data_IF_108108646671
#
_entry.id   IF_108108646671
#
_cell.length_a   1.000
_cell.length_b   1.000
_cell.length_c   1.000
_cell.angle_alpha   90.00
_cell.angle_beta   90.00
_cell.angle_gamma   90.00
#
_symmetry.space_group_name_H-M   'P 1'
#
loop_
_entity.id
_entity.type
_entity.pdbx_description
1 polymer ?
#
# COMPACT_ATOMS: atom_id res chain seq x y z
N UNK A 1 -66.36 -18.24 -6.50
CA UNK A 1 -67.47 -17.33 -6.63
C UNK A 1 -66.75 -16.75 -7.88
N UNK A 2 -67.00 -16.50 -9.02
CA UNK A 2 -68.36 -16.48 -9.86
C UNK A 2 -67.72 -14.53 -10.51
N UNK A 3 -67.95 -14.20 -11.94
CA UNK A 3 -68.36 -15.08 -12.80
C UNK A 3 -67.94 -14.08 -13.87
N UNK A 4 -67.23 -14.44 -15.17
CA UNK A 4 -67.57 -14.12 -15.98
C UNK A 4 -68.09 -13.79 -17.00
N UNK A 5 -68.38 -12.63 -17.86
CA UNK A 5 -68.46 -12.82 -19.33
C UNK A 5 -68.53 -11.66 -20.13
N UNK A 6 -68.04 -12.02 -21.17
CA UNK A 6 -68.56 -11.52 -22.82
C UNK A 6 -68.82 -10.24 -23.23
N UNK A 7 -68.08 -9.73 -23.78
CA UNK A 7 -69.50 -9.26 -25.42
C UNK A 7 -68.43 -9.12 -26.56
N UNK A 8 -68.50 -9.42 -27.47
CA UNK A 8 -67.48 -9.12 -28.73
C UNK A 8 -68.25 -7.69 -29.50
N UNK A 9 -67.65 -7.00 -30.23
CA UNK A 9 -67.94 -6.89 -31.68
C UNK A 9 -66.73 -5.45 -31.65
N UNK A 10 -66.06 -5.68 -33.24
CA UNK A 10 -66.31 -5.06 -34.38
C UNK A 10 -65.69 -3.86 -34.32
N UNK A 11 -64.89 -3.46 -35.39
CA UNK A 11 -64.38 -3.60 -36.65
C UNK A 11 -63.03 -2.82 -36.82
N UNK A 12 -62.31 -4.12 -37.57
CA UNK A 12 -61.45 -3.13 -38.87
C UNK A 12 -60.84 -1.44 -38.81
N UNK A 13 -59.58 -1.60 -38.73
CA UNK A 13 -58.95 -0.64 -39.10
C UNK A 13 -57.85 -0.13 -38.95
N UNK A 14 -56.94 -0.27 -38.39
CA UNK A 14 -55.59 0.01 -37.84
C UNK A 14 -54.79 -0.92 -37.84
N UNK A 15 -54.27 -2.06 -38.65
CA UNK A 15 -53.03 -2.76 -39.37
C UNK A 15 -52.09 -1.75 -40.29
N UNK A 16 -50.92 -0.69 -39.93
CA UNK A 16 -50.08 -0.86 -41.01
C UNK A 16 -49.24 0.35 -40.05
N UNK A 17 -49.09 0.70 -38.40
CA UNK A 17 -48.12 1.57 -37.77
C UNK A 17 -47.38 1.09 -36.29
N UNK A 18 -47.96 0.18 -36.58
CA UNK A 18 -46.76 -0.80 -35.26
C UNK A 18 -45.61 -1.67 -35.49
N UNK A 19 -45.01 -1.48 -37.00
CA UNK A 19 -44.13 -2.46 -37.03
C UNK A 19 -42.57 -1.32 -37.62
N UNK A 20 -42.96 -0.44 -37.41
CA UNK A 20 -42.08 0.90 -37.76
C UNK A 20 -41.10 0.87 -36.63
N UNK A 21 -42.27 0.94 -35.41
CA UNK A 21 -41.15 1.25 -34.20
C UNK A 21 -40.67 0.08 -33.42
N UNK A 22 -40.64 -1.10 -33.52
CA UNK A 22 -40.14 -2.18 -33.31
C UNK A 22 -39.11 -2.10 -33.93
N UNK A 23 -38.86 -1.88 -34.74
CA UNK A 23 -37.03 -2.19 -35.73
C UNK A 23 -36.13 -1.08 -35.13
N UNK A 24 -36.84 0.32 -35.07
CA UNK A 24 -35.93 1.35 -34.54
C UNK A 24 -35.34 1.49 -33.08
N UNK A 25 -36.13 0.62 -32.15
CA UNK A 25 -36.20 0.39 -30.54
C UNK A 25 -35.26 -0.72 -30.60
N UNK A 26 -34.85 -1.81 -31.05
CA UNK A 26 -33.89 -2.71 -31.49
C UNK A 26 -32.84 -2.37 -31.94
N UNK A 27 -32.74 -1.74 -33.24
CA UNK A 27 -31.57 -0.79 -33.75
C UNK A 27 -30.72 0.07 -32.37
N UNK A 28 -31.36 1.09 -32.05
CA UNK A 28 -30.85 1.86 -31.17
C UNK A 28 -30.45 1.22 -29.54
N UNK A 29 -31.58 0.30 -28.97
CA UNK A 29 -30.34 -0.91 -28.35
C UNK A 29 -29.40 -1.63 -28.80
N UNK A 30 -29.28 -1.99 -29.72
CA UNK A 30 -28.34 -2.82 -30.24
C UNK A 30 -26.86 -1.54 -30.77
N UNK A 31 -27.34 -0.41 -31.17
CA UNK A 31 -25.96 0.65 -30.77
C UNK A 31 -25.65 1.08 -29.62
N UNK A 32 -26.35 1.02 -28.84
CA UNK A 32 -26.36 0.95 -27.35
C UNK A 32 -25.18 -0.17 -26.53
N UNK A 33 -25.52 -1.22 -27.12
CA UNK A 33 -24.40 -2.26 -26.48
C UNK A 33 -23.04 -2.11 -26.86
N UNK A 34 -22.82 -1.94 -28.07
CA UNK A 34 -21.88 -1.81 -28.92
C UNK A 34 -21.36 -0.62 -28.50
N UNK A 35 -21.55 0.58 -27.91
CA UNK A 35 -21.02 1.80 -27.42
C UNK A 35 -20.16 1.30 -25.81
N UNK A 36 -20.86 0.52 -25.34
CA UNK A 36 -20.27 -0.14 -24.05
C UNK A 36 -19.40 -0.88 -23.96
N UNK A 37 -19.08 -1.78 -25.24
CA UNK A 37 -18.33 -2.44 -25.18
C UNK A 37 -16.66 -2.26 -25.64
N UNK A 38 -16.73 -0.63 -26.12
CA UNK A 38 -15.02 0.27 -26.29
C UNK A 38 -14.44 0.69 -24.93
N UNK A 39 -14.32 0.52 -23.77
CA UNK A 39 -14.36 0.67 -22.78
C UNK A 39 -13.38 -0.45 -21.83
N UNK A 40 -13.15 -1.54 -22.73
CA UNK A 40 -11.99 -2.55 -21.91
C UNK A 40 -10.58 -2.36 -22.52
N UNK A 41 -10.11 -1.52 -22.86
CA UNK A 41 -8.62 -1.48 -23.25
C UNK A 41 -8.19 -0.87 -21.71
N UNK A 42 -7.46 -1.14 -21.17
CA UNK A 42 -7.02 -1.07 -19.95
C UNK A 42 -5.65 -1.50 -19.73
N UNK A 43 -5.61 -1.78 -18.31
CA UNK A 43 -3.87 -2.16 -17.52
C UNK A 43 -3.70 -3.71 -17.95
N UNK A 44 -3.03 -3.74 -18.50
CA UNK A 44 -2.86 -5.39 -18.51
C UNK A 44 -1.33 -5.72 -17.84
N UNK A 45 -0.88 -6.38 -17.06
CA UNK A 45 0.07 -6.86 -16.46
C UNK A 45 0.63 -8.73 -16.98
N UNK A 46 2.30 -8.42 -17.62
CA UNK A 46 2.68 -9.61 -17.85
C UNK A 46 3.77 -9.96 -16.56
N UNK A 47 3.49 -11.40 -16.12
CA UNK A 47 4.29 -11.84 -15.60
C UNK A 47 5.67 -12.41 -16.53
N UNK A 48 6.95 -12.67 -15.16
CA UNK A 48 8.14 -13.15 -15.98
C UNK A 48 7.95 -14.14 -17.07
N UNK A 49 7.12 -14.80 -16.62
CA UNK A 49 6.48 -16.45 -17.74
C UNK A 49 6.14 -15.95 -18.75
N UNK A 50 4.99 -14.57 -18.61
CA UNK A 50 4.10 -14.16 -19.75
C UNK A 50 5.01 -13.24 -21.25
N UNK A 51 5.95 -12.78 -20.38
CA UNK A 51 6.59 -11.73 -21.25
C UNK A 51 7.65 -12.35 -21.99
N UNK A 52 8.24 -11.19 -23.39
CA UNK A 52 9.27 -12.15 -24.10
C UNK A 52 10.78 -12.10 -23.33
N UNK A 53 11.31 -12.66 -24.17
CA UNK A 53 12.70 -12.85 -23.33
C UNK A 53 13.79 -11.91 -23.02
N UNK A 54 13.33 -11.11 -24.55
CA UNK A 54 14.06 -9.73 -24.94
C UNK A 54 13.83 -9.12 -23.26
N UNK A 55 12.18 -8.31 -23.04
CA UNK A 55 11.86 -7.41 -22.94
C UNK A 55 12.41 -8.23 -20.92
N UNK A 56 12.07 -9.45 -20.99
CA UNK A 56 12.39 -9.92 -19.60
C UNK A 56 14.08 -9.26 -19.28
N UNK A 57 15.07 -10.11 -20.08
CA UNK A 57 15.89 -9.91 -20.10
C UNK A 57 16.57 -8.50 -19.82
N UNK A 58 15.98 -7.07 -20.35
CA UNK A 58 16.36 -5.47 -20.46
C UNK A 58 16.39 -5.20 -19.04
N UNK A 59 14.70 -5.72 -18.30
CA UNK A 59 14.35 -4.92 -17.10
C UNK A 59 15.12 -5.67 -16.13
N UNK A 60 15.81 -7.22 -16.33
CA UNK A 60 16.67 -7.93 -15.09
C UNK A 60 18.20 -6.99 -15.32
N UNK A 61 18.76 -6.49 -16.73
CA UNK A 61 19.24 -5.73 -16.75
C UNK A 61 19.53 -4.67 -15.66
N UNK A 62 18.90 -3.81 -16.50
CA UNK A 62 18.10 -2.39 -16.43
C UNK A 62 18.26 -2.38 -14.35
N UNK A 63 17.47 -3.53 -13.96
CA UNK A 63 17.53 -3.65 -12.45
C UNK A 63 18.94 -3.79 -11.49
N UNK A 64 19.77 -4.64 -12.24
CA UNK A 64 21.12 -5.03 -11.58
C UNK A 64 21.80 -3.26 -11.73
N UNK A 65 21.75 -3.61 -12.97
CA UNK A 65 22.25 -1.46 -13.41
C UNK A 65 22.47 -0.40 -12.16
N UNK A 66 20.84 -0.18 -12.25
CA UNK A 66 20.39 0.75 -11.17
C UNK A 66 20.84 0.54 -9.80
N UNK A 67 20.63 -0.77 -8.75
CA UNK A 67 20.44 -1.18 -8.28
C UNK A 67 22.35 -1.18 -7.57
N UNK A 68 23.43 -1.62 -8.47
CA UNK A 68 24.87 -0.95 -8.68
C UNK A 68 25.24 0.63 -8.60
N UNK A 69 23.94 1.49 -8.97
CA UNK A 69 24.39 2.53 -9.09
C UNK A 69 24.13 2.98 -7.31
N UNK A 70 23.04 2.56 -6.74
CA UNK A 70 22.35 3.04 -5.94
C UNK A 70 23.28 2.31 -4.66
N UNK A 71 23.63 1.19 -4.66
CA UNK A 71 24.89 0.63 -3.83
C UNK A 71 26.08 1.28 -3.57
N UNK A 72 26.62 2.13 -4.85
CA UNK A 72 27.59 2.75 -5.26
C UNK A 72 27.20 4.29 -4.14
N UNK A 73 26.68 4.92 -4.54
CA UNK A 73 25.74 5.93 -4.21
C UNK A 73 26.06 7.17 -5.28
N UNK A 74 25.88 6.47 -6.29
CA UNK A 74 26.04 7.48 -7.58
C UNK A 74 24.53 8.08 -8.21
N UNK A 75 24.51 9.23 -7.44
CA UNK A 75 22.83 9.79 -7.65
C UNK A 75 22.96 10.41 -9.04
N UNK A 76 24.48 10.66 -9.24
CA UNK A 76 24.42 11.67 -10.82
C UNK A 76 23.91 10.67 -11.60
N UNK A 77 24.50 9.43 -11.91
CA UNK A 77 23.85 8.53 -13.16
C UNK A 77 22.64 7.98 -12.48
N UNK A 78 21.98 8.09 -11.68
CA UNK A 78 20.43 7.46 -11.29
C UNK A 78 19.98 9.03 -11.59
N UNK A 79 20.05 10.14 -11.25
CA UNK A 79 19.38 11.25 -12.42
C UNK A 79 19.19 11.09 -13.86
N UNK A 80 20.82 10.79 -14.42
CA UNK A 80 20.50 11.19 -15.58
C UNK A 80 19.78 10.02 -16.03
N UNK A 81 19.59 8.91 -16.09
CA UNK A 81 18.80 7.86 -16.20
C UNK A 81 17.50 7.40 -15.42
N UNK A 82 16.73 8.72 -14.81
CA UNK A 82 15.54 8.79 -14.47
C UNK A 82 14.54 9.36 -15.68
N UNK A 83 13.05 9.43 -15.86
CA UNK A 83 12.42 9.81 -16.04
C UNK A 83 12.06 11.44 -15.95
N UNK A 84 12.07 12.44 -17.56
CA UNK A 84 11.95 13.95 -17.47
C UNK A 84 11.36 14.08 -15.68
N UNK A 85 10.07 14.04 -15.18
CA UNK A 85 9.47 14.43 -14.27
C UNK A 85 10.38 13.96 -13.10
N UNK A 86 10.89 12.78 -12.88
CA UNK A 86 11.54 12.55 -11.39
C UNK A 86 13.01 13.26 -11.76
N UNK A 87 13.71 13.02 -12.61
CA UNK A 87 14.83 14.19 -12.94
C UNK A 87 14.76 15.86 -12.50
N UNK A 88 13.42 16.22 -12.83
CA UNK A 88 13.56 17.62 -12.50
C UNK A 88 13.56 17.78 -10.95
N UNK A 89 12.87 16.78 -10.02
CA UNK A 89 12.42 16.52 -8.50
C UNK A 89 13.57 15.56 -8.14
N UNK A 90 14.44 15.48 -8.24
CA UNK A 90 15.31 14.21 -7.48
C UNK A 90 15.60 13.97 -6.16
N UNK A 91 15.14 14.84 -5.06
CA UNK A 91 15.51 14.85 -3.58
C UNK A 91 14.79 14.15 -3.33
N UNK A 92 14.24 13.49 -3.18
CA UNK A 92 13.70 12.08 -2.65
C UNK A 92 14.29 10.82 -2.94
N UNK A 93 14.39 10.62 -3.74
CA UNK A 93 15.70 9.64 -4.58
C UNK A 93 17.12 10.04 -4.27
N UNK A 94 17.37 10.71 -4.30
CA UNK A 94 18.88 11.39 -3.56
C UNK A 94 18.80 10.90 -2.05
N UNK A 95 17.77 11.28 -1.38
CA UNK A 95 17.79 11.58 -0.02
C UNK A 95 17.64 9.71 0.59
N UNK A 96 16.83 8.63 -0.39
CA UNK A 96 17.11 7.84 -0.18
C UNK A 96 17.95 6.91 -0.42
N UNK A 97 19.15 6.97 -1.57
CA UNK A 97 20.00 6.53 -2.15
C UNK A 97 21.33 6.90 -0.81
N UNK A 98 21.26 8.27 -0.01
CA UNK A 98 22.37 8.99 0.88
C UNK A 98 22.33 7.91 2.07
N UNK A 99 20.89 7.74 2.51
CA UNK A 99 20.81 6.95 3.63
C UNK A 99 20.71 5.57 3.87
N UNK A 100 20.12 4.82 2.54
CA UNK A 100 20.30 3.48 2.37
C UNK A 100 21.98 3.06 2.16
N UNK A 101 22.19 3.95 1.48
CA UNK A 101 24.05 3.39 0.60
C UNK A 101 25.14 2.84 1.51
N UNK A 102 25.13 3.33 3.09
CA UNK A 102 26.50 2.40 3.78
C UNK A 102 25.77 1.66 4.02
N UNK A 103 24.62 0.99 4.10
CA UNK A 103 24.24 -0.18 4.14
C UNK A 103 24.22 -1.39 3.11
N UNK A 104 24.14 -0.34 1.53
CA UNK A 104 24.11 -1.84 0.95
C UNK A 104 25.42 -1.49 -0.17
N UNK A 105 26.24 -0.92 0.57
CA UNK A 105 27.55 -0.80 -0.09
C UNK A 105 28.71 -2.16 -0.53
N UNK A 106 28.51 -2.48 -1.38
CA UNK A 106 29.87 -3.36 -1.45
C UNK A 106 28.54 -5.02 -1.89
N UNK A 107 27.12 -5.23 -1.16
CA UNK A 107 26.07 -5.98 -1.31
C UNK A 107 25.79 -6.08 -3.48
N UNK A 108 25.19 -7.45 -3.18
CA UNK A 108 25.11 -7.40 -4.82
C UNK A 108 23.49 -7.50 -4.63
N UNK A 109 22.95 -7.61 -5.74
CA UNK A 109 21.55 -7.71 -5.59
C UNK A 109 21.26 -9.03 -6.47
N UNK A 110 20.39 -9.50 -6.17
CA UNK A 110 19.55 -10.41 -6.75
C UNK A 110 18.38 -10.64 -7.37
N UNK A 111 17.78 -10.24 -8.98
CA UNK A 111 16.47 -10.06 -9.25
C UNK A 111 15.47 -11.11 -9.12
N UNK A 112 14.55 -10.50 -8.35
CA UNK A 112 13.07 -11.58 -8.48
C UNK A 112 12.61 -11.27 -9.76
N UNK A 113 11.55 -12.50 -10.70
CA UNK A 113 11.06 -12.31 -11.67
C UNK A 113 10.20 -11.15 -11.64
N UNK A 114 10.58 -10.26 -12.74
CA UNK A 114 10.58 -8.97 -12.90
C UNK A 114 8.72 -9.10 -13.37
N UNK A 115 8.06 -7.85 -13.52
CA UNK A 115 6.25 -7.85 -13.86
C UNK A 115 6.64 -6.49 -15.08
N UNK A 116 6.08 -6.68 -16.05
CA UNK A 116 5.99 -5.51 -16.85
C UNK A 116 3.84 -5.31 -16.78
N UNK A 117 3.74 -4.00 -16.26
CA UNK A 117 2.28 -2.99 -16.28
C UNK A 117 2.48 -2.43 -17.78
N UNK A 118 0.93 -2.82 -18.53
CA UNK A 118 0.94 -1.69 -19.69
C UNK A 118 -0.26 -1.18 -19.65
N UNK A 119 0.25 0.65 -19.44
CA UNK A 119 -1.10 1.43 -19.54
C UNK A 119 -1.65 1.88 -20.31
N UNK A 120 -2.30 1.39 -21.23
CA UNK A 120 -3.40 2.06 -22.43
C UNK A 120 -4.04 3.34 -22.30
N UNK A 121 -4.01 4.24 -23.57
CA UNK A 121 -4.68 5.23 -23.92
C UNK A 121 -4.10 6.68 -23.90
N UNK A 122 -4.48 7.57 -23.99
CA UNK A 122 -3.83 9.14 -23.74
C UNK A 122 -3.50 9.84 -22.78
N UNK A 123 -4.40 9.80 -21.61
CA UNK A 123 -4.69 10.32 -20.63
C UNK A 123 -4.38 9.65 -19.65
N UNK A 124 -3.61 10.42 -18.22
CA UNK A 124 -3.22 9.80 -16.91
C UNK A 124 -4.47 8.68 -15.97
N UNK A 125 -4.50 8.09 -15.66
CA UNK A 125 -5.34 7.11 -15.17
C UNK A 125 -5.45 7.66 -13.49
N UNK A 126 -6.62 8.24 -12.94
CA UNK A 126 -6.37 8.29 -11.53
C UNK A 126 -6.21 7.26 -10.44
N UNK A 127 -6.14 6.44 -10.73
CA UNK A 127 -6.24 4.95 -10.26
C UNK A 127 -5.98 3.89 -11.46
N UNK A 128 -4.57 3.30 -11.46
CA UNK A 128 -4.97 2.23 -12.54
C UNK A 128 -4.63 1.09 -11.58
N UNK A 129 -5.05 -0.09 -11.83
CA UNK A 129 -5.18 -1.67 -11.06
C UNK A 129 -4.67 -2.60 -11.89
N UNK A 130 -3.66 -3.31 -11.91
CA UNK A 130 -2.74 -4.55 -12.42
C UNK A 130 -3.37 -5.69 -11.92
N UNK A 131 -3.24 -6.31 -12.50
CA UNK A 131 -3.51 -8.16 -12.05
C UNK A 131 -2.54 -9.06 -12.69
N UNK A 132 -1.53 -9.02 -12.02
CA UNK A 132 -0.44 -10.24 -12.86
C UNK A 132 -0.34 -11.83 -12.39
N UNK A 133 -0.53 -12.47 -13.24
CA UNK A 133 -0.76 -14.10 -13.00
C UNK A 133 -1.97 -14.40 -12.42
N UNK A 134 -3.14 -13.61 -12.45
CA UNK A 134 -3.99 -13.95 -12.02
C UNK A 134 -5.38 -14.52 -12.70
N UNK A 135 -5.14 -15.89 -13.19
CA UNK A 135 -6.18 -16.26 -14.11
C UNK A 135 -7.30 -17.43 -13.70
N UNK A 136 -8.71 -16.76 -13.88
CA UNK A 136 -9.44 -18.25 -14.06
C UNK A 136 -9.86 -18.59 -12.54
N UNK A 137 -10.78 -20.09 -12.20
CA UNK A 137 -10.51 -20.46 -11.00
C UNK A 137 -9.79 -20.79 -10.06
N UNK A 138 -8.79 -20.93 -10.66
CA UNK A 138 -7.75 -21.28 -10.54
C UNK A 138 -6.77 -19.97 -9.15
N UNK A 139 -7.13 -18.91 -8.89
CA UNK A 139 -6.79 -18.07 -8.59
C UNK A 139 -5.49 -17.53 -8.23
N UNK A 140 -5.14 -16.73 -7.46
CA UNK A 140 -3.65 -16.32 -7.54
C UNK A 140 -2.98 -17.60 -6.87
N UNK A 141 -1.29 -17.37 -7.47
CA UNK A 141 -0.71 -18.37 -7.69
C UNK A 141 0.53 -17.46 -6.67
N UNK A 142 1.78 -18.19 -5.97
CA UNK A 142 3.12 -17.48 -5.63
C UNK A 142 3.63 -16.52 -6.25
N UNK A 143 3.18 -16.71 -7.88
CA UNK A 143 4.00 -15.62 -8.73
C UNK A 143 3.09 -14.71 -9.07
N UNK A 144 1.41 -14.65 -8.58
CA UNK A 144 0.73 -13.96 -8.38
C UNK A 144 1.13 -12.48 -7.69
N UNK A 145 0.79 -10.83 -8.48
CA UNK A 145 0.62 -10.30 -7.88
C UNK A 145 -0.34 -8.67 -8.14
N UNK A 146 -0.68 -8.17 -7.50
CA UNK A 146 -2.09 -6.58 -7.94
C UNK A 146 -1.01 -5.65 -7.25
N UNK A 147 -1.52 -4.36 -8.37
CA UNK A 147 -0.60 -3.58 -8.28
C UNK A 147 -1.31 -2.24 -8.42
N UNK A 148 -1.44 -1.64 -7.20
CA UNK A 148 -2.75 -0.40 -7.45
C UNK A 148 -2.15 1.09 -7.31
N UNK A 149 -2.19 2.02 -8.42
CA UNK A 149 -1.03 3.37 -8.69
C UNK A 149 -1.87 4.16 -8.78
N UNK A 150 -1.43 5.11 -7.91
CA UNK A 150 -2.49 6.40 -8.13
C UNK A 150 -1.51 7.25 -9.60
N UNK A 151 -2.63 8.03 -10.30
CA UNK A 151 -1.75 9.18 -11.05
C UNK A 151 -0.63 8.29 -12.42
N UNK A 152 -1.24 7.52 -12.66
CA UNK A 152 -0.17 6.37 -13.80
C UNK A 152 -0.58 6.95 -15.60
N UNK A 153 0.06 8.36 -15.68
CA UNK A 153 0.57 8.69 -17.15
C UNK A 153 0.70 6.82 -17.79
N UNK A 154 -0.28 6.95 -19.17
CA UNK A 154 0.16 5.84 -19.88
C UNK A 154 1.50 5.44 -20.82
N UNK A 155 1.64 4.57 -20.98
CA UNK A 155 2.83 3.50 -20.73
C UNK A 155 3.33 2.51 -20.38
N UNK A 156 4.53 1.78 -20.84
CA UNK A 156 5.31 0.39 -20.12
C UNK A 156 5.70 0.77 -18.78
N UNK A 157 5.76 -0.03 -18.09
CA UNK A 157 6.23 -0.07 -16.81
C UNK A 157 6.83 -1.25 -16.29
N UNK A 158 8.43 -1.08 -15.88
CA UNK A 158 8.66 -2.49 -15.56
C UNK A 158 8.82 -2.73 -14.23
N UNK A 159 8.17 -3.64 -13.18
CA UNK A 159 8.29 -3.28 -11.72
C UNK A 159 9.48 -4.91 -11.53
N UNK A 160 10.76 -4.06 -11.32
CA UNK A 160 12.44 -4.85 -10.58
C UNK A 160 12.61 -4.96 -9.33
N UNK A 161 11.96 -5.81 -8.64
CA UNK A 161 12.75 -6.03 -7.34
C UNK A 161 14.02 -6.93 -7.08
N UNK A 162 14.95 -6.41 -6.17
CA UNK A 162 16.33 -6.96 -6.34
C UNK A 162 16.06 -6.88 -4.31
N UNK A 163 16.71 -8.19 -4.13
CA UNK A 163 17.04 -8.58 -2.77
C UNK A 163 18.40 -8.44 -2.66
N UNK A 164 18.94 -8.20 -1.92
CA UNK A 164 20.04 -7.89 -1.18
C UNK A 164 20.44 -8.25 -0.05
N UNK A 165 21.69 -8.95 0.47
CA UNK A 165 21.92 -9.35 1.84
C UNK A 165 23.29 -9.04 2.19
N UNK A 166 23.80 -7.06 2.78
CA UNK A 166 24.56 -6.52 3.36
C UNK A 166 24.51 -7.46 4.61
N UNK A 167 25.64 -6.98 5.18
CA UNK A 167 25.80 -7.55 6.76
C UNK A 167 24.72 -7.53 7.66
N UNK A 168 24.23 -6.01 7.82
CA UNK A 168 23.17 -5.66 8.63
C UNK A 168 21.80 -6.30 8.25
N UNK A 169 21.69 -7.08 7.76
CA UNK A 169 20.34 -7.94 6.94
C UNK A 169 19.79 -7.41 5.92
N UNK A 170 18.62 -8.57 5.30
CA UNK A 170 18.61 -8.79 3.84
C UNK A 170 17.57 -7.28 3.68
N UNK A 171 17.56 -7.03 2.90
CA UNK A 171 16.54 -5.44 2.20
C UNK A 171 16.44 -5.59 1.13
N UNK A 172 15.25 -5.20 0.11
CA UNK A 172 14.50 -5.39 -0.81
C UNK A 172 14.60 -3.74 -1.74
N UNK A 173 15.00 -3.44 -2.57
CA UNK A 173 15.06 -2.37 -3.75
C UNK A 173 14.64 -2.67 -4.90
N UNK A 174 13.50 -1.75 -4.78
CA UNK A 174 11.97 -2.30 -5.84
C UNK A 174 12.35 -1.19 -6.74
N UNK A 175 12.84 -1.18 -7.83
CA UNK A 175 12.51 -0.17 -9.00
C UNK A 175 11.72 -0.32 -9.71
N UNK A 176 10.76 0.82 -9.83
CA UNK A 176 9.65 1.13 -11.03
C UNK A 176 10.39 1.61 -12.23
N UNK A 177 10.26 0.96 -13.36
CA UNK A 177 11.35 1.54 -14.57
C UNK A 177 10.45 2.25 -15.23
N UNK A 178 10.04 2.95 -16.26
CA UNK A 178 9.63 2.92 -17.63
C UNK A 178 10.18 3.12 -18.73
N UNK A 179 9.63 2.92 -19.53
CA UNK A 179 10.46 2.50 -21.21
C UNK A 179 9.85 4.05 -22.14
N UNK A 180 11.53 4.35 -22.27
CA UNK A 180 11.22 5.70 -22.65
C UNK A 180 12.46 5.50 -24.47
N UNK A 181 11.61 5.06 -25.52
CA UNK A 181 12.04 4.45 -26.64
C UNK A 181 12.11 3.17 -26.32
N UNK A 182 13.59 2.90 -26.75
CA UNK A 182 14.25 1.89 -26.41
C UNK A 182 14.86 1.26 -24.78
N UNK A 183 14.63 2.17 -24.01
CA UNK A 183 15.35 2.48 -22.89
C UNK A 183 14.56 2.41 -21.62
N UNK A 184 14.98 1.63 -20.61
CA UNK A 184 14.34 1.73 -19.34
C UNK A 184 14.70 2.62 -18.60
N UNK A 185 14.09 4.05 -18.13
CA UNK A 185 14.51 4.66 -17.25
C UNK A 185 13.88 4.69 -15.78
N UNK A 186 14.37 5.16 -14.65
CA UNK A 186 13.84 4.36 -13.56
C UNK A 186 12.67 5.98 -13.43
N UNK A 187 11.47 5.93 -12.79
CA UNK A 187 10.28 6.39 -12.54
C UNK A 187 10.23 6.03 -10.75
N UNK A 188 10.76 5.32 -10.38
CA UNK A 188 10.85 5.60 -8.94
C UNK A 188 11.74 4.70 -8.31
N UNK A 189 11.71 4.31 -6.75
CA UNK A 189 13.15 3.55 -6.31
C UNK A 189 12.43 3.62 -4.51
N UNK A 190 12.52 2.77 -4.52
CA UNK A 190 11.95 1.94 -2.90
C UNK A 190 12.99 1.03 -2.77
N UNK A 191 13.53 1.12 -0.95
CA UNK A 191 14.95 0.34 -0.25
C UNK A 191 14.06 0.19 1.25
N UNK A 192 13.89 -0.91 1.39
CA UNK A 192 13.56 -1.16 2.55
C UNK A 192 13.95 -2.27 3.55
N UNK A 193 14.18 -2.82 4.66
CA UNK A 193 14.96 -3.67 5.62
C UNK A 193 13.56 -4.31 5.61
N UNK A 194 14.22 -5.98 5.65
CA UNK A 194 12.96 -6.93 5.76
C UNK A 194 13.56 -7.73 6.80
N UNK A 195 14.11 -6.98 7.44
CA UNK A 195 14.11 -7.11 8.96
C UNK A 195 14.31 -6.15 10.32
N UNK A 196 13.61 -6.60 11.18
CA UNK A 196 13.77 -5.19 12.75
C UNK A 196 14.47 -6.13 13.60
N UNK A 197 15.67 -5.80 14.47
CA UNK A 197 15.71 -6.31 15.77
C UNK A 197 16.72 -7.33 15.12
N UNK A 198 16.98 -7.86 14.20
CA UNK A 198 17.40 -9.01 13.79
C UNK A 198 16.24 -10.00 13.28
N UNK A 199 14.81 -9.55 13.53
CA UNK A 199 13.86 -10.32 13.38
C UNK A 199 13.27 -9.77 12.06
N UNK A 200 12.60 -11.06 11.23
CA UNK A 200 11.87 -11.22 10.07
C UNK A 200 10.49 -11.00 9.98
N UNK A 201 9.60 -10.92 9.25
CA UNK A 201 8.20 -10.85 9.38
C UNK A 201 7.37 -12.18 10.22
N UNK A 202 8.26 -13.62 9.43
CA UNK A 202 7.47 -14.62 10.20
C UNK A 202 8.10 -14.53 11.31
N UNK A 203 8.87 -14.10 12.21
CA UNK A 203 9.03 -13.97 13.60
C UNK A 203 7.72 -12.89 14.47
N UNK A 204 7.52 -12.17 13.68
CA UNK A 204 6.47 -11.11 14.26
C UNK A 204 5.44 -11.69 14.15
N UNK A 205 4.62 -12.45 13.12
CA UNK A 205 3.29 -13.27 12.92
C UNK A 205 3.37 -13.98 13.84
N UNK A 206 4.98 -15.02 14.68
CA UNK A 206 4.86 -16.15 15.55
C UNK A 206 4.73 -15.33 16.99
N UNK A 207 5.01 -14.05 17.06
CA UNK A 207 4.74 -13.44 18.50
C UNK A 207 3.34 -12.82 18.53
N UNK A 208 3.17 -12.32 17.11
CA UNK A 208 1.41 -11.85 17.10
C UNK A 208 0.48 -13.13 17.47
N UNK A 209 0.65 -14.20 16.96
CA UNK A 209 -0.52 -15.51 17.36
C UNK A 209 0.15 -15.98 18.96
N UNK A 210 1.55 -15.76 19.34
CA UNK A 210 2.29 -16.09 21.00
C UNK A 210 0.88 -14.77 21.45
N UNK A 211 0.79 -13.46 20.96
CA UNK A 211 0.23 -12.72 22.27
C UNK A 211 -1.43 -12.92 21.81
N UNK A 212 -2.11 -13.31 20.97
CA UNK A 212 -3.65 -13.70 20.38
C UNK A 212 -3.76 -14.60 21.50
N UNK A 213 -2.89 -16.17 21.89
CA UNK A 213 -3.41 -16.66 22.63
C UNK A 213 -3.31 -16.70 24.15
N UNK A 214 -2.54 -15.32 24.67
CA UNK A 214 -2.83 -14.75 25.52
C UNK A 214 -3.92 -13.96 25.98
N UNK A 215 -4.74 -13.82 24.95
CA UNK A 215 -6.02 -12.45 24.88
C UNK A 215 -5.28 -11.34 24.83
N UNK A 216 -4.20 -11.37 24.48
CA UNK A 216 -3.72 -9.52 24.55
C UNK A 216 -4.18 -9.18 22.72
N UNK A 217 -4.99 -8.96 22.44
CA UNK A 217 -5.55 -8.66 21.10
C UNK A 217 -4.78 -7.67 20.52
N UNK A 218 -5.02 -6.37 20.85
CA UNK A 218 -4.02 -5.21 20.67
C UNK A 218 -2.34 -4.89 20.69
N UNK A 219 -1.54 -6.41 21.31
CA UNK A 219 -0.47 -6.48 20.94
C UNK A 219 -0.23 -7.29 19.29
N UNK A 220 -1.37 -8.19 19.38
CA UNK A 220 -1.20 -9.51 18.56
C UNK A 220 -1.32 -8.84 16.97
N UNK A 221 -2.27 -7.69 16.89
CA UNK A 221 -2.71 -6.43 16.16
C UNK A 221 -1.68 -6.20 15.43
N UNK A 222 -1.11 -5.05 16.22
CA UNK A 222 0.02 -3.98 16.24
C UNK A 222 0.90 -5.42 16.13
N UNK A 223 1.28 -6.25 16.05
CA UNK A 223 2.71 -7.01 15.78
C UNK A 223 2.62 -7.53 14.15
N UNK A 224 0.76 -7.97 13.91
CA UNK A 224 0.57 -8.13 12.42
C UNK A 224 1.18 -7.12 11.64
N UNK A 225 0.86 -5.99 11.88
CA UNK A 225 0.99 -4.77 10.76
C UNK A 225 2.61 -4.66 10.96
N UNK A 226 3.40 -4.60 12.03
CA UNK A 226 4.96 -5.04 11.56
C UNK A 226 4.86 -6.26 10.91
N UNK A 227 4.61 -7.18 10.73
CA UNK A 227 5.03 -8.80 9.88
C UNK A 227 4.36 -8.19 8.30
N UNK A 228 3.47 -7.05 8.19
CA UNK A 228 2.49 -6.88 6.85
C UNK A 228 3.71 -5.75 6.45
N UNK A 229 3.91 -4.69 6.84
CA UNK A 229 5.11 -3.91 6.79
C UNK A 229 6.43 -4.67 6.15
N UNK A 230 6.83 -5.38 6.66
CA UNK A 230 7.97 -5.95 6.16
C UNK A 230 7.82 -7.33 5.32
N UNK A 231 6.72 -7.76 4.70
CA UNK A 231 6.48 -8.79 3.50
C UNK A 231 6.17 -7.72 2.20
N UNK A 232 5.73 -7.32 2.22
CA UNK A 232 5.52 -6.15 0.75
C UNK A 232 6.45 -5.38 0.40
N UNK A 233 6.58 -5.58 -0.81
CA UNK A 233 7.93 -4.94 -1.06
C UNK A 233 7.87 -3.40 -1.61
N UNK A 234 6.85 -3.43 -2.08
CA UNK A 234 5.86 -1.95 -2.38
C UNK A 234 4.60 -1.53 -1.62
N UNK A 235 4.88 -0.55 -1.22
CA UNK A 235 3.62 0.00 -0.51
C UNK A 235 2.06 0.01 -1.08
N UNK A 236 2.05 -0.36 -2.55
CA UNK A 236 0.83 -0.48 -3.99
C UNK A 236 0.94 -1.67 -4.73
N UNK A 237 1.75 -2.45 -3.85
CA UNK A 237 1.92 -4.07 -4.35
C UNK A 237 1.20 -5.02 -3.04
N UNK A 238 0.10 -5.95 -4.10
CA UNK A 238 -0.20 -7.27 -2.94
C UNK A 238 0.26 -8.58 -3.75
N UNK A 239 -0.06 -9.38 -3.05
CA UNK A 239 0.32 -11.04 -3.27
C UNK A 239 -0.33 -11.53 -2.26
N UNK A 240 -0.33 -13.21 -2.76
CA UNK A 240 -1.19 -13.78 -1.95
C UNK A 240 -0.65 -14.07 -0.73
N UNK A 241 0.79 -13.48 -0.19
CA UNK A 241 1.11 -13.71 1.39
C UNK A 241 0.73 -12.57 1.73
N UNK A 242 0.58 -11.35 1.26
CA UNK A 242 0.46 -10.03 2.04
C UNK A 242 -1.20 -9.79 1.87
N UNK A 243 -1.78 -10.74 1.15
CA UNK A 243 -3.43 -11.11 1.69
C UNK A 243 -3.82 -11.48 2.40
N UNK A 244 -3.20 -12.65 2.48
CA UNK A 244 -3.48 -13.67 3.46
C UNK A 244 -3.38 -13.20 4.81
N UNK A 245 -1.94 -12.49 5.00
CA UNK A 245 -1.61 -11.68 6.20
C UNK A 245 -2.82 -10.85 6.52
N UNK A 246 -2.82 -10.02 5.39
CA UNK A 246 -3.98 -8.95 5.56
C UNK A 246 -5.49 -9.28 6.31
N UNK A 247 -5.93 -10.72 5.82
CA UNK A 247 -7.11 -10.59 6.28
C UNK A 247 -6.85 -11.39 7.40
N UNK A 248 -5.50 -12.12 7.55
CA UNK A 248 -5.39 -13.00 9.41
C UNK A 248 -5.47 -11.50 9.99
N UNK A 249 -4.84 -10.42 10.08
CA UNK A 249 -5.03 -9.39 11.12
C UNK A 249 -6.17 -8.88 11.15
N UNK A 250 -6.77 -8.36 10.15
CA UNK A 250 -8.44 -7.89 9.95
C UNK A 250 -9.34 -8.44 10.78
N UNK A 251 -9.22 -10.07 10.76
CA UNK A 251 -9.83 -10.92 12.12
C UNK A 251 -9.59 -10.08 13.90
N UNK A 252 -8.52 -9.76 13.63
CA UNK A 252 -7.94 -9.21 15.30
C UNK A 252 -8.19 -7.67 15.73
N UNK A 253 -8.43 -6.83 14.33
CA UNK A 253 -8.92 -5.79 14.31
C UNK A 253 -9.51 -4.96 15.72
N UNK A 254 -8.76 -4.03 16.75
CA UNK A 254 -9.14 -3.71 17.88
C UNK A 254 -10.45 -2.63 17.42
N UNK A 255 -11.82 -2.77 17.77
CA UNK A 255 -13.25 -2.09 17.86
C UNK A 255 -12.70 -0.64 18.16
N UNK A 256 -11.77 -0.40 19.40
CA UNK A 256 -11.66 0.66 20.38
C UNK A 256 -10.16 1.45 19.94
N UNK A 257 -9.49 0.65 18.74
CA UNK A 257 -8.37 1.44 18.04
C UNK A 257 -8.92 2.48 16.56
N UNK A 258 -8.41 3.56 16.76
CA UNK A 258 -8.88 4.16 15.55
C UNK A 258 -8.44 3.43 14.21
N UNK A 259 -9.21 3.70 13.56
CA UNK A 259 -9.17 3.43 12.05
C UNK A 259 -10.14 3.66 10.87
N UNK A 260 -9.52 3.50 9.77
CA UNK A 260 -10.38 4.00 8.64
C UNK A 260 -10.71 5.41 8.31
N UNK A 261 -10.01 6.16 9.26
CA UNK A 261 -10.31 7.31 9.50
C UNK A 261 -11.36 7.83 10.33
N UNK A 262 -11.95 6.68 11.05
CA UNK A 262 -12.29 7.29 12.53
C UNK A 262 -11.39 7.14 13.37
N UNK A 263 -12.02 8.36 14.41
CA UNK A 263 -11.18 8.78 15.52
C UNK A 263 -11.65 7.60 16.94
N UNK A 264 -10.80 7.82 17.53
CA UNK A 264 -11.54 6.80 19.10
C UNK A 264 -10.59 8.01 20.42
N UNK A 265 -11.73 7.87 21.30
CA UNK A 265 -11.49 8.65 22.80
C UNK A 265 -10.95 8.11 23.64
N UNK A 266 -9.92 8.66 24.22
CA UNK A 266 -9.08 8.57 25.47
C UNK A 266 -9.13 9.23 26.43
N UNK A 267 -9.76 8.93 27.45
CA UNK A 267 -10.01 9.32 28.58
C UNK A 267 -9.02 9.53 29.25
N UNK A 268 -8.48 10.71 29.70
CA UNK A 268 -7.30 10.88 31.00
C UNK A 268 -8.03 11.93 32.02
N UNK A 269 -7.01 11.84 33.41
CA UNK A 269 -7.65 12.95 34.18
C UNK A 269 -7.54 14.63 33.73
N UNK A 270 -6.61 14.69 32.79
CA UNK A 270 -6.48 15.98 32.37
C UNK A 270 -8.00 16.41 31.14
N UNK A 271 -9.32 15.32 30.87
CA UNK A 271 -9.76 15.74 29.78
C UNK A 271 -10.12 14.23 28.28
N UNK A 272 -10.78 14.62 27.74
CA UNK A 272 -10.80 13.76 27.15
C UNK A 272 -9.59 13.88 25.81
N UNK A 273 -9.04 13.02 25.04
CA UNK A 273 -8.18 13.31 23.79
C UNK A 273 -8.60 12.26 22.34
N UNK A 274 -8.94 12.75 21.52
CA UNK A 274 -9.36 12.19 20.23
C UNK A 274 -7.96 11.52 19.50
N UNK A 275 -8.34 10.20 19.36
CA UNK A 275 -6.27 9.60 18.69
C UNK A 275 -7.31 8.76 17.27
N UNK A 276 -6.42 9.41 16.43
CA UNK A 276 -6.49 9.82 15.29
C UNK A 276 -5.83 8.09 14.48
N UNK A 277 -4.67 7.73 15.16
CA UNK A 277 -4.20 6.82 14.95
C UNK A 277 -3.44 6.29 15.82
N UNK A 278 -3.12 4.70 16.11
CA UNK A 278 -1.94 3.65 17.01
C UNK A 278 -1.21 2.87 16.04
N UNK A 279 -0.02 2.54 15.82
CA UNK A 279 0.86 1.61 15.12
C UNK A 279 2.02 1.42 15.57
N UNK A 280 2.52 0.49 15.49
CA UNK A 280 4.54 0.32 15.62
C UNK A 280 5.13 0.83 14.82
N UNK A 281 6.39 1.29 15.03
CA UNK A 281 6.92 1.89 14.26
C UNK A 281 8.51 1.88 14.82
N UNK A 282 9.50 1.30 14.41
CA UNK A 282 11.25 1.28 14.61
C UNK A 282 11.73 2.60 15.02
N UNK A 283 12.33 2.67 16.37
CA UNK A 283 13.29 3.91 16.40
C UNK A 283 14.59 3.14 16.65
N UNK A 284 15.50 3.59 16.03
CA UNK A 284 16.85 2.45 16.34
C UNK A 284 16.87 0.85 16.01
N UNK A 285 17.27 0.40 17.35
CA UNK A 285 16.52 -1.44 17.11
C UNK A 285 15.87 -1.58 17.92
N UNK A 286 14.56 -0.58 18.65
CA UNK A 286 13.50 -0.70 19.38
C UNK A 286 12.04 -0.28 18.79
N UNK A 287 11.42 -1.39 18.97
CA UNK A 287 9.60 -1.45 18.47
C UNK A 287 9.32 0.08 19.26
N UNK A 288 8.23 0.68 19.23
CA UNK A 288 8.26 1.69 19.89
C UNK A 288 6.45 1.99 19.35
N UNK A 289 5.52 2.20 20.18
CA UNK A 289 4.18 2.56 19.86
C UNK A 289 3.78 3.95 19.65
N UNK A 290 3.30 4.60 18.60
CA UNK A 290 3.36 5.20 18.34
C UNK A 290 1.73 6.28 18.43
N UNK A 291 1.46 6.78 18.85
CA UNK A 291 -0.18 7.30 18.91
C UNK A 291 -0.49 9.24 18.79
N UNK A 292 -1.11 9.07 17.70
CA UNK A 292 -1.31 10.48 17.25
C UNK A 292 -2.51 10.97 17.76
N UNK A 293 -2.88 12.06 18.13
CA UNK A 293 -3.89 12.45 18.70
C UNK A 293 -4.33 13.91 18.12
N UNK A 294 -5.73 14.22 18.10
CA UNK A 294 -5.97 15.82 17.59
C UNK A 294 -5.83 17.05 18.62
N UNK A 295 -5.30 18.29 18.43
CA UNK A 295 -5.53 19.23 19.18
C UNK A 295 -5.56 20.73 19.07
N UNK A 296 -5.82 21.58 19.57
CA UNK A 296 -6.35 22.87 19.10
C UNK A 296 -5.09 23.43 18.39
N UNK A 297 -3.46 23.52 19.24
CA UNK A 297 -2.37 24.26 18.94
C UNK A 297 -1.71 23.33 19.97
N UNK A 298 -0.21 23.56 19.23
CA UNK A 298 0.73 22.59 19.64
C UNK A 298 2.60 24.00 19.55
N UNK A 299 1.96 24.98 19.64
CA UNK A 299 2.77 26.16 19.96
C UNK A 299 3.63 25.95 21.41
N UNK A 300 2.80 26.21 22.26
CA UNK A 300 2.80 26.08 23.74
C UNK A 300 3.72 24.25 24.20
N UNK A 301 4.72 24.18 23.67
CA UNK A 301 5.56 23.44 23.88
C UNK A 301 5.82 22.55 25.15
N UNK A 302 5.96 23.19 26.20
CA UNK A 302 5.43 22.91 27.70
C UNK A 302 4.18 22.12 28.22
N UNK A 303 3.18 23.16 27.16
CA UNK A 303 1.92 22.35 27.79
C UNK A 303 1.53 20.88 26.95
N UNK A 304 1.70 20.87 25.55
CA UNK A 304 1.85 19.86 24.94
C UNK A 304 2.75 18.56 25.27
N UNK A 305 3.59 19.01 25.98
CA UNK A 305 4.32 17.93 26.80
C UNK A 305 3.49 17.33 27.56
N UNK A 306 3.05 18.15 28.51
CA UNK A 306 1.95 17.67 29.74
C UNK A 306 1.11 16.78 29.15
N UNK A 307 0.60 17.24 28.11
CA UNK A 307 -0.71 16.51 27.42
C UNK A 307 -0.21 15.04 26.88
N UNK A 308 1.05 14.96 26.69
CA UNK A 308 1.68 13.98 25.57
C UNK A 308 1.86 12.54 26.45
N UNK A 309 2.43 13.08 27.47
CA UNK A 309 2.56 12.26 28.63
C UNK A 309 1.15 11.99 29.45
N UNK A 310 0.19 12.69 29.66
CA UNK A 310 -1.38 12.18 29.90
C UNK A 310 -1.63 11.44 29.34
N UNK A 311 -1.42 11.47 27.76
CA UNK A 311 -1.92 10.11 26.91
C UNK A 311 -1.50 9.26 27.09
N UNK A 312 -0.14 9.09 27.17
CA UNK A 312 0.51 8.03 27.53
C UNK A 312 0.25 7.28 28.26
N UNK A 313 -0.01 7.86 29.79
CA UNK A 313 -0.34 7.08 31.19
C UNK A 313 -1.85 6.79 31.07
N UNK A 314 -3.06 7.67 30.30
CA UNK A 314 -4.43 7.03 29.75
C UNK A 314 -4.46 5.96 29.13
N UNK A 315 -3.22 5.63 27.89
CA UNK A 315 -3.33 4.68 27.19
C UNK A 315 -2.94 3.67 27.73
N UNK A 316 -1.45 3.48 28.32
CA UNK A 316 -1.20 2.16 29.78
C UNK A 316 -2.21 1.65 30.61
N UNK A 317 -3.08 2.74 31.47
CA UNK A 317 -4.19 2.39 31.94
C UNK A 317 -4.96 1.77 31.48
N UNK A 318 -5.57 2.39 30.18
CA UNK A 318 -6.72 1.70 29.50
C UNK A 318 -6.55 -0.02 28.66
N UNK A 319 -4.66 0.12 28.10
CA UNK A 319 -4.38 -1.25 27.51
C UNK A 319 -2.81 -1.43 28.39
N UNK A 320 -3.20 -2.13 29.34
CA UNK A 320 -1.82 -2.33 30.40
C UNK A 320 -0.85 -3.24 29.75
N UNK A 321 -1.39 -4.10 28.61
CA UNK A 321 -1.04 -5.32 28.03
C UNK A 321 0.29 -4.85 26.74
N UNK A 322 -0.20 -3.14 26.52
CA UNK A 322 1.02 -2.51 25.55
C UNK A 322 2.75 -2.71 26.14
N UNK A 323 2.81 -2.79 27.36
CA UNK A 323 4.10 -2.96 28.35
C UNK A 323 4.29 -4.18 27.99
N UNK A 324 3.90 -4.86 27.40
CA UNK A 324 4.90 -6.62 27.49
C UNK A 324 5.15 -6.32 25.88
N UNK A 325 4.97 -5.40 24.95
CA UNK A 325 5.72 -5.65 23.41
C UNK A 325 6.37 -4.39 23.21
N UNK A 326 5.94 -3.66 23.86
CA UNK A 326 7.19 -2.33 22.85
C UNK A 326 7.94 -1.04 24.46
N UNK A 327 9.20 -0.78 23.72
CA UNK A 327 10.03 -0.31 24.59
C UNK A 327 9.84 1.14 24.85
N UNK A 328 8.96 1.47 24.19
CA UNK A 328 8.76 3.39 24.39
C UNK A 328 7.21 3.46 23.92
N UNK A 329 6.41 4.74 24.30
CA UNK A 329 5.29 5.39 23.59
C UNK A 329 5.95 6.68 23.31
N UNK A 330 5.53 7.26 21.88
CA UNK A 330 5.62 8.06 20.96
C UNK A 330 4.15 9.11 20.92
N UNK A 331 3.63 10.16 21.67
CA UNK A 331 2.95 10.56 21.82
C UNK A 331 2.52 11.46 20.85
N UNK A 332 2.08 11.62 19.85
CA UNK A 332 2.24 12.81 18.99
C UNK A 332 0.56 13.43 18.91
N UNK A 333 0.71 14.81 19.00
CA UNK A 333 0.03 15.62 19.02
C UNK A 333 0.26 16.88 17.88
N UNK A 334 -1.23 16.81 17.20
CA UNK A 334 -1.03 17.36 15.83
C UNK A 334 -2.44 18.39 16.19
N UNK A 335 -1.83 19.42 15.53
CA UNK A 335 -3.12 20.53 15.42
C UNK A 335 -3.77 20.97 14.02
N UNK A 336 -4.65 21.46 14.12
CA UNK A 336 -5.44 21.57 12.79
C UNK A 336 -5.19 22.46 11.87
N UNK A 337 -3.58 22.71 11.89
CA UNK A 337 -2.43 23.54 10.54
C UNK A 337 -1.82 21.84 10.34
N UNK A 338 -1.67 21.18 10.83
CA UNK A 338 -1.01 20.01 10.34
C UNK A 338 0.28 20.18 11.18
N UNK A 339 0.61 20.86 11.97
CA UNK A 339 1.76 20.76 12.97
C UNK A 339 1.49 19.52 13.88
N UNK A 340 2.46 19.18 13.96
CA UNK A 340 3.02 18.65 15.41
C UNK A 340 3.73 18.71 16.47
N UNK A 341 3.80 18.22 17.71
CA UNK A 341 4.58 17.78 18.45
C UNK A 341 4.63 16.39 19.13
N UNK A 342 5.42 15.89 19.00
CA UNK A 342 5.94 14.61 19.43
C UNK A 342 7.02 14.44 20.85
N UNK A 343 6.43 13.52 21.77
CA UNK A 343 7.34 13.15 23.14
C UNK A 343 7.21 11.49 23.06
N UNK A 344 8.62 11.17 23.26
CA UNK A 344 8.98 10.08 22.98
C UNK A 344 8.96 9.58 24.76
N UNK A 345 8.76 8.71 25.25
CA UNK A 345 9.11 8.10 26.95
C UNK A 345 8.75 6.73 26.57
N UNK A 346 10.66 5.84 27.46
CA UNK A 346 10.32 4.76 27.29
C UNK A 346 9.56 4.11 28.52
N UNK A 347 9.21 2.94 28.09
CA UNK A 347 7.57 2.04 28.76
C UNK A 347 7.94 2.16 30.32
N UNK A 348 9.32 1.77 30.73
CA UNK A 348 9.50 1.74 31.97
C UNK A 348 9.15 3.05 33.26
N UNK A 349 9.65 4.13 32.25
CA UNK A 349 9.44 5.92 32.54
C UNK A 349 7.68 6.45 32.70
N UNK A 350 6.77 5.19 32.11
CA UNK A 350 5.13 6.04 32.10
C UNK A 350 4.63 5.30 33.41
N UNK A 351 4.83 5.87 34.49
CA UNK A 351 4.25 5.27 35.57
C UNK A 351 2.57 5.77 36.11
#
# INVERSE_FOLDING_TARGET
MCDEECFLKRRLGKRRLLCANAGMKALLALLAVLTFAASALGETCLTASDMDAATRTALTNSGLRYFDMVARGDVASLRQNAIPSLAGDFSGIEGTVKENQPVLAGSKGTVRPPFLLEAEGTATLPRAEFFCGVFGAGGQTKDSAAFSINGLAPGKYGMVILDAAPPKGPYSVSLILQQVGSDWKIGGLYIKALQFGGHDANWFITRARDYQSKGQLHNAWLYYLVARSLIAPLPFMSTAATDKLYDDSQKLQPADFPADGKTANLSAAAGTYNLTAIFPEFVGNDLDLIVRYQTTDVSNTNQTYQANVAVMKALLTKYPELRDAFAAVVARAIDTSGRDYGTMLAMKDIK
#
